data_IF_787106200450
#
_entry.id   IF_787106200450
#
_cell.length_a   1.000
_cell.length_b   1.000
_cell.length_c   1.000
_cell.angle_alpha   90.00
_cell.angle_beta   90.00
_cell.angle_gamma   90.00
#
_symmetry.space_group_name_H-M   'P 1'
#
loop_
_entity.id
_entity.type
_entity.pdbx_description
1 polymer ?
#
# COMPACT_ATOMS: atom_id res chain seq x y z
N UNK A 1 18.23 -37.80 5.58
CA UNK A 1 18.45 -35.64 5.38
C UNK A 1 18.52 -35.49 4.11
N UNK A 2 17.78 -34.55 3.85
CA UNK A 2 17.24 -33.59 4.53
C UNK A 2 16.71 -32.84 3.11
N UNK A 3 15.30 -32.76 3.30
CA UNK A 3 14.54 -31.91 2.77
C UNK A 3 14.89 -30.60 2.48
N UNK A 4 14.53 -29.82 1.77
CA UNK A 4 14.50 -28.83 1.47
C UNK A 4 14.10 -27.89 0.43
N UNK A 5 13.11 -28.32 -0.29
CA UNK A 5 12.93 -27.36 -1.72
C UNK A 5 11.17 -26.56 -1.50
N UNK A 6 11.54 -25.06 -1.17
CA UNK A 6 10.86 -24.25 -0.50
C UNK A 6 9.35 -24.04 -1.02
N UNK A 7 8.47 -24.08 -0.13
CA UNK A 7 7.39 -23.92 -0.37
C UNK A 7 7.05 -21.79 -0.77
N UNK A 8 7.26 -22.35 -2.39
CA UNK A 8 7.30 -21.01 -2.78
C UNK A 8 5.96 -21.70 -3.75
N UNK A 9 4.88 -20.95 -3.68
CA UNK A 9 3.50 -21.21 -4.21
C UNK A 9 2.51 -22.17 -4.44
N UNK A 10 2.88 -22.64 -2.95
CA UNK A 10 1.20 -23.58 -1.81
C UNK A 10 0.44 -22.72 -1.71
N UNK A 11 -0.55 -22.93 -2.85
CA UNK A 11 -2.04 -23.03 -2.53
C UNK A 11 -2.59 -21.69 -2.62
N UNK A 12 -3.67 -21.09 -3.90
CA UNK A 12 -4.66 -20.38 -4.15
C UNK A 12 -5.76 -21.41 -3.12
N UNK A 13 -5.74 -21.44 -2.21
CA UNK A 13 -6.58 -22.06 -0.87
C UNK A 13 -7.53 -20.74 -1.45
N UNK A 14 -9.17 -21.39 -2.72
CA UNK A 14 -9.71 -20.17 -2.35
C UNK A 14 -11.09 -20.63 -1.85
N UNK A 15 -11.00 -20.61 0.22
CA UNK A 15 -11.78 -21.40 0.93
C UNK A 15 -11.77 -20.39 2.42
N UNK A 16 -12.54 -19.12 2.00
CA UNK A 16 -13.54 -19.42 2.99
C UNK A 16 -13.72 -17.93 3.55
N UNK A 17 -14.94 -17.48 3.08
CA UNK A 17 -15.59 -16.25 3.12
C UNK A 17 -15.89 -15.42 4.25
N UNK A 18 -14.97 -15.80 5.88
CA UNK A 18 -14.76 -15.49 6.89
C UNK A 18 -13.43 -14.55 6.96
N UNK A 19 -12.45 -14.92 5.93
CA UNK A 19 -11.10 -13.95 6.39
C UNK A 19 -10.95 -12.91 5.63
N UNK A 20 -10.01 -12.01 6.68
CA UNK A 20 -10.27 -10.17 6.24
C UNK A 20 -9.58 -10.42 4.96
N UNK A 21 -9.85 -9.92 4.14
CA UNK A 21 -8.81 -9.72 2.42
C UNK A 21 -7.35 -9.75 2.66
N UNK A 22 -6.61 -10.34 2.06
CA UNK A 22 -5.13 -9.89 2.19
C UNK A 22 -4.83 -9.04 0.83
N UNK A 23 -3.81 -8.27 0.69
CA UNK A 23 -3.67 -7.47 -0.64
C UNK A 23 -2.47 -7.81 -0.52
N UNK A 24 -2.12 -8.67 -1.03
CA UNK A 24 -0.31 -8.97 -1.15
C UNK A 24 0.93 -7.76 -1.86
N UNK A 25 1.65 -7.11 -1.17
CA UNK A 25 2.35 -6.73 -1.86
C UNK A 25 3.06 -7.33 -2.84
N UNK A 26 3.43 -6.70 -3.88
CA UNK A 26 4.53 -7.63 -4.92
C UNK A 26 6.14 -7.25 -4.34
N UNK A 27 6.04 -6.67 -3.24
CA UNK A 27 7.75 -6.00 -3.00
C UNK A 27 8.06 -7.39 -2.64
N UNK A 28 10.05 -7.62 -2.59
CA UNK A 28 10.54 -8.52 -1.87
C UNK A 28 11.69 -7.78 -1.37
N UNK A 29 11.96 -8.69 -0.59
CA UNK A 29 13.40 -8.19 0.73
C UNK A 29 14.56 -8.15 -0.16
N UNK A 30 15.37 -7.10 0.41
CA UNK A 30 16.05 -6.32 -0.05
C UNK A 30 15.82 -5.35 -1.72
N UNK A 31 14.32 -5.24 -2.12
CA UNK A 31 13.82 -4.03 -3.16
C UNK A 31 14.51 -3.00 -2.79
N UNK A 32 15.08 -2.43 -3.97
CA UNK A 32 15.33 -0.81 -3.87
C UNK A 32 14.75 -0.37 -5.50
N UNK A 33 14.36 0.90 -5.34
CA UNK A 33 14.07 1.28 -6.11
C UNK A 33 14.77 1.65 -7.19
N UNK A 34 13.84 2.09 -8.57
CA UNK A 34 14.59 2.17 -9.57
C UNK A 34 14.54 3.80 -10.02
N UNK A 35 14.16 4.65 -9.47
CA UNK A 35 13.78 6.39 -9.68
C UNK A 35 14.29 7.26 -8.63
N UNK A 36 14.87 7.88 -9.23
CA UNK A 36 14.98 9.17 -7.99
C UNK A 36 14.49 9.78 -6.79
N UNK A 37 14.60 10.16 -5.86
CA UNK A 37 13.63 11.11 -4.79
C UNK A 37 13.09 11.84 -5.60
N UNK A 38 13.92 13.02 -6.13
CA UNK A 38 13.41 13.94 -6.92
C UNK A 38 12.24 13.73 -7.90
N UNK A 39 11.99 12.86 -8.50
CA UNK A 39 11.16 12.29 -9.33
C UNK A 39 9.97 11.17 -8.69
N UNK A 40 10.05 11.19 -7.55
CA UNK A 40 8.91 10.55 -6.63
C UNK A 40 8.20 11.77 -5.91
N UNK A 41 8.71 12.51 -5.43
CA UNK A 41 8.60 13.66 -4.50
C UNK A 41 7.21 14.72 -4.62
N UNK A 42 6.54 14.59 -3.87
CA UNK A 42 4.86 15.53 -4.15
C UNK A 42 5.82 16.92 -3.82
N UNK A 43 5.00 17.99 -4.56
CA UNK A 43 5.07 19.16 -4.71
C UNK A 43 5.17 19.71 -3.00
N UNK A 44 6.60 20.28 -2.66
CA UNK A 44 5.96 21.06 -0.91
C UNK A 44 6.72 19.86 -0.21
N UNK A 45 6.92 18.62 -0.32
CA UNK A 45 7.10 17.28 0.61
C UNK A 45 8.34 16.77 0.14
N UNK A 46 9.73 16.89 -0.42
CA UNK A 46 10.67 16.32 -0.79
C UNK A 46 10.87 15.23 0.41
N UNK A 47 11.67 14.03 -0.48
CA UNK A 47 12.27 12.91 0.22
C UNK A 47 13.10 13.58 1.44
N UNK A 48 12.93 12.95 2.27
CA UNK A 48 14.32 13.22 3.22
C UNK A 48 15.60 12.86 2.46
N UNK A 49 16.62 13.78 2.93
CA UNK A 49 18.23 13.46 2.26
C UNK A 49 18.19 12.05 2.49
N UNK A 50 18.40 10.98 1.92
CA UNK A 50 18.90 9.75 1.98
C UNK A 50 20.45 10.05 3.31
N UNK A 51 19.80 9.01 4.19
CA UNK A 51 21.06 8.40 5.24
C UNK A 51 22.52 8.46 3.96
N UNK A 52 23.41 8.43 4.84
CA UNK A 52 24.93 8.69 4.34
C UNK A 52 25.29 7.54 3.48
N UNK A 53 24.65 6.91 2.11
CA UNK A 53 25.14 6.02 1.13
C UNK A 53 24.83 6.79 0.06
N UNK A 54 26.24 7.63 -0.52
CA UNK A 54 26.25 8.28 -1.67
C UNK A 54 26.48 7.13 -2.89
N UNK A 55 26.52 5.77 -2.67
CA UNK A 55 26.92 5.15 -3.45
C UNK A 55 25.20 4.61 -3.67
N UNK A 56 24.75 4.36 -3.39
CA UNK A 56 23.07 4.37 -3.86
C UNK A 56 22.13 5.23 -3.47
N UNK A 57 21.54 6.00 -4.72
CA UNK A 57 21.06 6.88 -4.60
C UNK A 57 19.23 6.88 -4.54
N UNK A 58 19.10 5.61 -4.78
CA UNK A 58 17.34 4.69 -5.36
C UNK A 58 17.01 4.76 -3.56
N UNK A 59 16.04 5.12 -3.09
CA UNK A 59 15.20 4.91 -2.04
C UNK A 59 14.73 2.96 -1.87
N UNK A 60 15.44 2.70 -1.02
CA UNK A 60 14.53 1.41 -0.33
C UNK A 60 13.32 0.96 -0.57
N UNK A 61 12.36 0.12 -0.26
CA UNK A 61 11.12 -0.13 -0.24
C UNK A 61 10.64 0.36 1.52
N UNK A 62 11.46 0.19 2.05
CA UNK A 62 11.21 1.12 3.62
C UNK A 62 11.21 2.79 3.55
N UNK A 63 12.56 3.53 2.84
CA UNK A 63 12.64 4.75 3.10
C UNK A 63 11.32 4.84 1.86
N UNK A 64 10.93 4.55 0.91
CA UNK A 64 9.64 4.90 -0.26
C UNK A 64 8.28 4.44 0.83
N UNK A 65 8.36 4.06 1.66
CA UNK A 65 7.17 3.36 2.55
C UNK A 65 6.99 4.38 3.68
N UNK A 66 7.74 4.76 4.55
CA UNK A 66 8.06 5.82 4.78
C UNK A 66 7.80 7.28 4.72
N UNK A 67 8.58 7.48 3.64
CA UNK A 67 8.00 8.81 3.04
C UNK A 67 6.47 9.02 2.36
N UNK A 68 5.77 7.88 2.31
CA UNK A 68 4.46 7.68 2.14
C UNK A 68 3.55 7.79 2.95
N UNK A 69 4.07 7.08 4.17
CA UNK A 69 3.52 7.12 5.68
C UNK A 69 3.11 8.53 5.69
N UNK A 70 4.46 9.48 5.96
CA UNK A 70 4.50 10.37 6.47
C UNK A 70 3.82 11.67 5.48
N UNK A 71 3.70 11.67 4.89
CA UNK A 71 3.15 12.44 3.97
C UNK A 71 1.27 12.42 3.94
N UNK A 72 0.91 10.72 4.41
CA UNK A 72 -0.57 10.56 4.26
C UNK A 72 -1.22 10.90 5.58
N UNK A 73 -0.22 10.66 6.81
CA UNK A 73 -0.78 10.89 8.17
C UNK A 73 -1.72 11.76 8.44
N UNK A 74 -1.39 13.13 7.90
CA UNK A 74 -2.55 14.29 8.23
C UNK A 74 -3.70 14.19 7.47
N UNK A 75 -3.85 13.10 6.16
CA UNK A 75 -4.56 12.97 5.80
C UNK A 75 -6.15 11.78 6.44
N UNK A 76 -4.89 10.51 7.08
CA UNK A 76 -5.34 10.02 7.75
C UNK A 76 -6.01 10.02 9.59
N UNK A 77 -5.68 10.95 10.58
CA UNK A 77 -5.66 12.18 11.54
C UNK A 77 -7.43 12.63 10.79
N UNK A 78 -7.31 13.17 9.98
CA UNK A 78 -8.34 13.39 9.38
C UNK A 78 -9.34 12.92 9.15
N UNK A 79 -9.27 11.77 8.59
CA UNK A 79 -10.67 10.79 8.28
C UNK A 79 -10.67 11.05 6.83
N UNK A 80 -9.82 12.11 5.98
CA UNK A 80 -9.64 11.96 4.60
C UNK A 80 -9.49 10.49 3.56
N UNK A 81 -8.50 9.76 4.33
CA UNK A 81 -8.13 8.79 3.80
C UNK A 81 -8.68 7.49 4.64
N UNK A 82 -9.37 6.71 4.42
CA UNK A 82 -9.77 5.39 5.02
C UNK A 82 -9.02 4.25 5.28
N UNK A 83 -8.32 3.90 6.11
CA UNK A 83 -7.88 2.47 6.24
C UNK A 83 -9.07 1.24 6.19
N UNK A 84 -8.44 -0.07 5.61
CA UNK A 84 -8.98 -0.90 6.74
C UNK A 84 -10.25 -0.63 6.13
N UNK A 85 -10.70 -0.24 5.02
CA UNK A 85 -11.91 0.15 3.87
C UNK A 85 -12.10 -0.17 3.10
N UNK A 86 -12.49 -1.27 2.31
CA UNK A 86 -13.03 -1.76 0.95
C UNK A 86 -14.08 -1.20 0.41
N UNK A 87 -13.45 -0.60 -0.90
CA UNK A 87 -14.87 -0.18 -1.88
C UNK A 87 -15.30 -1.27 -2.31
N UNK A 88 -16.59 -1.74 -2.15
CA UNK A 88 -17.09 -2.80 -2.66
C UNK A 88 -18.12 -2.83 -4.10
N UNK A 89 -18.48 -1.83 -4.32
CA UNK A 89 -19.84 -1.57 -5.01
C UNK A 89 -19.24 0.49 -5.61
N UNK A 90 -19.44 0.89 -6.55
CA UNK A 90 -19.38 2.13 -7.53
C UNK A 90 -21.13 2.20 -7.72
N UNK A 91 -21.93 2.81 -7.95
CA UNK A 91 -23.08 2.82 -8.53
C UNK A 91 -23.72 4.62 -8.87
N UNK A 92 -23.43 4.95 -10.76
CA UNK A 92 -23.98 6.20 -10.75
C UNK A 92 -25.06 6.49 -9.95
N UNK A 93 -25.67 7.38 -9.72
CA UNK A 93 -26.76 8.43 -9.27
C UNK A 93 -27.62 8.91 -10.37
N UNK A 94 -28.66 8.66 -11.12
CA UNK A 94 -29.88 9.34 -11.53
C UNK A 94 -29.68 11.09 -11.92
N UNK A 95 -29.70 11.17 -12.55
CA UNK A 95 -30.04 13.12 -13.26
C UNK A 95 -29.01 14.16 -12.18
N UNK A 96 -27.35 13.33 -12.56
CA UNK A 96 -26.17 13.84 -11.79
C UNK A 96 -26.10 14.23 -10.57
N UNK A 97 -26.80 13.39 -9.60
CA UNK A 97 -26.85 13.44 -8.04
C UNK A 97 -25.78 12.68 -7.57
N UNK A 98 -24.95 12.35 -8.21
CA UNK A 98 -23.48 11.88 -7.78
C UNK A 98 -23.09 10.62 -7.53
N UNK A 99 -22.96 10.03 -6.98
CA UNK A 99 -22.04 8.50 -6.68
C UNK A 99 -22.27 7.81 -5.21
N UNK A 100 -23.39 6.85 -5.45
CA UNK A 100 -23.56 5.79 -4.50
C UNK A 100 -22.10 5.17 -4.12
N UNK A 101 -21.48 5.22 -3.05
CA UNK A 101 -20.42 4.37 -2.76
C UNK A 101 -20.79 3.76 -1.60
N UNK A 102 -20.87 1.48 -1.95
CA UNK A 102 -21.08 0.84 -0.73
C UNK A 102 -19.40 0.52 -0.30
N UNK A 103 -19.02 0.62 1.11
CA UNK A 103 -17.74 -0.04 1.75
C UNK A 103 -17.97 -0.64 2.48
N UNK A 104 -17.04 -1.52 3.30
CA UNK A 104 -16.64 -2.62 3.88
C UNK A 104 -15.92 -1.97 4.85
N UNK A 105 -16.04 -1.82 6.30
CA UNK A 105 -15.28 -1.39 7.08
C UNK A 105 -14.79 -2.39 8.43
N UNK A 106 -13.91 -3.15 7.82
CA UNK A 106 -12.57 -4.16 8.18
C UNK A 106 -12.35 -4.36 9.84
N UNK A 107 -12.73 -3.45 10.50
CA UNK A 107 -12.18 -2.96 11.34
C UNK A 107 -13.69 -3.57 12.47
N UNK A 108 -14.99 -3.99 12.13
CA UNK A 108 -16.19 -4.15 13.44
C UNK A 108 -16.14 -5.71 12.73
N UNK A 109 -15.16 -6.49 11.78
CA UNK A 109 -15.43 -7.81 11.66
C UNK A 109 -16.27 -8.28 10.33
#
# INVERSE_FOLDING_TARGET
MSEASGKYMDEYEEKNSSHRPRWPSPAYPGLVGNILPEFLSFSGCPFSEPPSTPQQPFPTLKETYDYLRDFAEPFIEKGSIRLNTEVVRIDELADAKGWDVAIRDWNFG
#
